data_IF_862060602282
#
_entry.id   IF_862060602282
#
_cell.length_a   1.000
_cell.length_b   1.000
_cell.length_c   1.000
_cell.angle_alpha   90.00
_cell.angle_beta   90.00
_cell.angle_gamma   90.00
#
_symmetry.space_group_name_H-M   'P 1'
#
loop_
_entity.id
_entity.type
_entity.pdbx_description
1 polymer ?
#
# COMPACT_ATOMS: atom_id res chain seq x y z
N UNK A 1 36.82 -15.92 -3.18
CA UNK A 1 36.01 -14.53 -3.91
C UNK A 1 34.72 -14.49 -3.62
N UNK A 2 34.14 -13.55 -2.71
CA UNK A 2 32.85 -14.12 -2.28
C UNK A 2 31.31 -13.66 -3.70
N UNK A 3 30.57 -14.38 -4.42
CA UNK A 3 30.20 -13.75 -5.65
C UNK A 3 29.30 -12.54 -5.38
N UNK A 4 29.16 -11.84 -6.02
CA UNK A 4 28.80 -10.39 -5.66
C UNK A 4 27.39 -10.69 -5.93
N UNK A 5 26.64 -10.97 -4.67
CA UNK A 5 25.31 -11.25 -4.60
C UNK A 5 24.16 -9.67 -5.38
N UNK A 6 24.94 -9.00 -5.86
CA UNK A 6 24.52 -7.67 -6.42
C UNK A 6 24.17 -7.88 -7.50
N UNK A 7 24.01 -8.56 -8.70
CA UNK A 7 24.08 -8.79 -10.11
C UNK A 7 23.30 -9.96 -10.42
N UNK A 8 22.09 -10.10 -9.64
CA UNK A 8 21.29 -11.02 -10.48
C UNK A 8 20.61 -10.49 -11.18
N UNK A 9 20.29 -10.65 -12.43
CA UNK A 9 19.52 -9.96 -12.90
C UNK A 9 17.99 -10.14 -12.74
N UNK A 10 17.13 -9.36 -11.40
CA UNK A 10 15.87 -9.52 -11.73
C UNK A 10 14.85 -9.75 -13.14
N UNK A 11 14.62 -10.90 -12.93
CA UNK A 11 13.52 -11.28 -14.21
C UNK A 11 12.43 -9.99 -14.08
N UNK A 12 12.77 -9.83 -15.63
CA UNK A 12 11.50 -8.38 -15.68
C UNK A 12 10.40 -9.07 -15.55
N UNK A 13 9.21 -8.42 -14.99
CA UNK A 13 7.60 -9.34 -14.81
C UNK A 13 7.31 -8.90 -16.33
N UNK A 14 6.48 -10.13 -16.79
CA UNK A 14 6.36 -9.64 -18.12
C UNK A 14 4.84 -8.61 -18.07
N UNK A 15 5.35 -7.54 -18.84
CA UNK A 15 5.10 -5.79 -18.94
C UNK A 15 3.55 -6.15 -19.00
N UNK A 16 2.91 -5.54 -18.14
CA UNK A 16 1.34 -5.57 -18.50
C UNK A 16 0.68 -5.77 -20.31
N UNK A 17 0.97 -6.31 -20.66
CA UNK A 17 -0.11 -6.81 -21.90
C UNK A 17 -1.42 -6.73 -21.45
N UNK A 18 -2.24 -5.19 -21.70
CA UNK A 18 -3.02 -4.85 -21.39
C UNK A 18 -4.86 -6.29 -22.19
N UNK A 19 -4.40 -7.09 -22.55
CA UNK A 19 -5.26 -8.27 -23.03
C UNK A 19 -4.23 -9.45 -22.95
N UNK A 20 -3.71 -10.12 -22.15
CA UNK A 20 -3.53 -11.46 -21.73
C UNK A 20 -4.92 -12.02 -21.32
N UNK A 21 -5.44 -13.00 -22.56
CA UNK A 21 -6.71 -13.80 -22.13
C UNK A 21 -5.84 -14.52 -21.03
N UNK A 22 -5.33 -15.01 -20.74
CA UNK A 22 -4.65 -15.00 -19.68
C UNK A 22 -4.94 -15.50 -18.18
N UNK A 23 -5.67 -13.97 -17.89
CA UNK A 23 -6.49 -13.52 -16.57
C UNK A 23 -7.62 -13.99 -16.61
N UNK A 24 -7.95 -14.61 -17.63
CA UNK A 24 -9.48 -15.36 -17.62
C UNK A 24 -9.38 -17.30 -17.01
N UNK A 25 -8.58 -17.45 -17.14
CA UNK A 25 -8.36 -19.11 -17.08
C UNK A 25 -8.22 -19.33 -15.41
N UNK A 26 -8.60 -20.29 -15.18
CA UNK A 26 -7.93 -20.73 -13.63
C UNK A 26 -6.79 -21.18 -13.21
N UNK A 27 -5.70 -20.12 -13.32
CA UNK A 27 -4.42 -20.57 -12.69
C UNK A 27 -4.43 -20.32 -11.52
N UNK A 28 -3.61 -20.87 -10.79
CA UNK A 28 -2.90 -21.12 -9.65
C UNK A 28 -2.60 -19.34 -9.13
N UNK A 29 -3.58 -18.80 -8.62
CA UNK A 29 -3.24 -17.15 -8.05
C UNK A 29 -1.98 -16.60 -7.83
N UNK A 30 -0.75 -18.06 -7.27
CA UNK A 30 0.42 -17.62 -6.97
C UNK A 30 1.06 -16.97 -8.33
N UNK A 31 0.25 -17.42 -9.44
CA UNK A 31 0.99 -17.00 -10.37
C UNK A 31 0.26 -15.81 -11.46
N UNK A 32 -0.55 -15.60 -10.98
CA UNK A 32 -1.37 -14.12 -11.12
C UNK A 32 -1.01 -13.01 -10.23
N UNK A 33 -0.56 -11.49 -11.58
CA UNK A 33 -0.12 -10.09 -10.51
C UNK A 33 -1.71 -9.73 -10.50
N UNK A 34 -2.56 -9.89 -11.49
CA UNK A 34 -3.96 -9.17 -11.39
C UNK A 34 -4.91 -10.02 -10.98
N UNK A 35 -5.72 -9.00 -9.49
CA UNK A 35 -7.10 -10.00 -8.95
C UNK A 35 -7.98 -10.64 -10.22
N UNK A 36 -7.92 -11.77 -10.04
CA UNK A 36 -9.07 -12.35 -10.95
C UNK A 36 -10.40 -11.62 -10.92
N UNK A 37 -10.93 -11.23 -10.04
CA UNK A 37 -11.89 -10.04 -10.04
C UNK A 37 -11.75 -8.91 -10.85
N UNK A 38 -10.56 -8.25 -11.36
CA UNK A 38 -10.42 -7.04 -11.89
C UNK A 38 -11.15 -6.96 -13.09
N UNK A 39 -10.94 -8.02 -14.19
CA UNK A 39 -11.12 -7.53 -15.56
C UNK A 39 -12.92 -7.83 -15.85
N UNK A 40 -13.13 -8.70 -15.19
CA UNK A 40 -14.88 -8.42 -15.22
C UNK A 40 -15.95 -7.82 -14.75
N UNK A 41 -15.04 -6.98 -13.48
CA UNK A 41 -15.69 -5.44 -12.45
C UNK A 41 -15.20 -4.37 -13.41
N UNK A 42 -14.01 -4.37 -14.14
CA UNK A 42 -13.36 -3.24 -15.37
C UNK A 42 -14.81 -3.45 -16.46
N UNK A 43 -14.44 -4.82 -17.12
CA UNK A 43 -15.83 -4.95 -18.32
C UNK A 43 -17.01 -4.30 -17.92
N UNK A 44 -17.55 -4.36 -16.24
CA UNK A 44 -19.14 -3.86 -16.04
C UNK A 44 -18.93 -2.57 -16.07
N UNK A 45 -17.61 -1.91 -15.49
CA UNK A 45 -17.36 -0.20 -15.37
C UNK A 45 -17.62 0.11 -16.35
N UNK A 46 -16.81 -0.69 -17.78
CA UNK A 46 -16.86 -0.23 -19.23
C UNK A 46 -18.52 -0.09 -19.80
N UNK A 47 -19.19 -1.37 -19.53
CA UNK A 47 -20.57 -1.46 -19.88
C UNK A 47 -21.42 0.08 -19.09
N UNK A 48 -21.37 0.01 -17.92
CA UNK A 48 -22.20 0.99 -17.50
C UNK A 48 -21.74 2.35 -17.98
N UNK A 49 -20.59 2.72 -18.37
CA UNK A 49 -20.28 4.06 -19.00
C UNK A 49 -20.66 4.66 -19.97
N UNK A 50 -20.36 3.39 -21.07
CA UNK A 50 -20.97 3.15 -22.56
C UNK A 50 -22.68 3.71 -22.43
N UNK A 51 -22.79 2.86 -22.01
CA UNK A 51 -24.75 2.88 -21.75
C UNK A 51 -25.11 3.83 -21.29
N UNK A 52 -24.44 4.55 -20.51
CA UNK A 52 -25.02 6.09 -19.88
C UNK A 52 -24.82 6.86 -21.08
N UNK A 53 -23.67 6.85 -21.90
CA UNK A 53 -22.93 7.58 -22.88
C UNK A 53 -23.90 7.25 -23.70
N UNK A 54 -24.48 6.09 -24.33
CA UNK A 54 -25.66 6.16 -25.65
C UNK A 54 -27.11 6.87 -24.92
N UNK A 55 -27.54 6.67 -23.47
CA UNK A 55 -28.68 7.42 -23.00
C UNK A 55 -28.10 8.79 -23.58
N UNK A 56 -27.22 9.19 -22.70
CA UNK A 56 -26.98 10.53 -22.56
C UNK A 56 -26.99 11.14 -24.25
N UNK A 57 -26.49 10.52 -24.99
CA UNK A 57 -26.61 10.65 -26.54
C UNK A 57 -28.02 10.82 -27.67
N UNK A 58 -29.13 9.67 -26.74
CA UNK A 58 -30.13 9.83 -27.24
C UNK A 58 -30.68 10.79 -26.92
N UNK A 59 -30.91 11.07 -25.50
CA UNK A 59 -31.85 12.21 -25.28
C UNK A 59 -31.24 13.72 -25.27
N UNK A 60 -29.79 14.09 -25.94
CA UNK A 60 -29.08 15.21 -26.44
C UNK A 60 -29.97 15.43 -27.97
N UNK A 61 -30.11 14.30 -28.43
CA UNK A 61 -30.63 14.15 -29.92
C UNK A 61 -31.96 14.50 -30.20
N UNK A 62 -32.76 14.25 -28.95
CA UNK A 62 -33.98 13.87 -29.07
C UNK A 62 -35.19 15.40 -28.18
N UNK A 63 -34.10 15.35 -27.00
CA UNK A 63 -34.84 16.18 -25.75
C UNK A 63 -34.08 17.49 -25.76
N UNK A 64 -32.63 17.01 -25.55
CA UNK A 64 -31.72 18.27 -24.89
C UNK A 64 -32.36 19.77 -25.28
N UNK A 65 -32.17 20.25 -26.48
CA UNK A 65 -32.56 21.57 -26.34
C UNK A 65 -34.07 22.10 -26.49
N UNK A 66 -35.20 21.19 -26.66
CA UNK A 66 -36.19 21.56 -26.37
C UNK A 66 -36.16 21.52 -25.03
N UNK A 67 -35.53 20.74 -24.12
CA UNK A 67 -35.94 20.93 -22.67
C UNK A 67 -35.16 22.37 -22.08
N UNK A 68 -33.86 22.62 -22.75
CA UNK A 68 -33.07 23.71 -22.37
C UNK A 68 -33.53 25.10 -22.43
N UNK A 69 -34.46 24.66 -23.78
CA UNK A 69 -35.36 26.11 -24.03
C UNK A 69 -36.54 26.58 -23.25
N UNK A 70 -36.95 25.24 -22.53
CA UNK A 70 -38.02 25.31 -21.44
C UNK A 70 -37.34 26.09 -20.29
N UNK A 71 -36.32 26.35 -20.18
CA UNK A 71 -35.61 27.05 -18.94
C UNK A 71 -36.47 28.76 -18.71
N UNK A 72 -36.67 28.58 -17.30
CA UNK A 72 -36.83 29.79 -17.45
C UNK A 72 -36.09 30.92 -16.33
N UNK A 73 -35.84 32.01 -16.78
CA UNK A 73 -34.76 32.89 -16.00
C UNK A 73 -35.65 33.73 -15.32
N UNK A 74 -35.52 33.46 -14.06
CA UNK A 74 -35.80 35.10 -13.34
C UNK A 74 -35.52 36.18 -13.39
N UNK A 75 -36.04 36.85 -14.38
CA UNK A 75 -35.31 38.45 -14.67
C UNK A 75 -35.24 39.53 -13.51
N UNK A 76 -35.65 38.96 -11.99
CA UNK A 76 -35.26 39.80 -11.00
C UNK A 76 -34.13 39.33 -9.88
N UNK A 77 -34.05 38.50 -10.59
CA UNK A 77 -32.62 37.25 -9.30
C UNK A 77 -31.78 37.02 -9.93
N UNK A 78 -32.04 36.41 -11.80
CA UNK A 78 -30.64 36.43 -12.95
C UNK A 78 -30.42 34.71 -12.33
N UNK A 79 -31.67 34.36 -11.33
CA UNK A 79 -31.29 32.71 -11.31
C UNK A 79 -32.20 31.54 -12.15
N UNK A 80 -32.27 30.72 -12.35
CA UNK A 80 -32.28 29.88 -13.61
C UNK A 80 -33.69 28.53 -13.05
N UNK A 81 -34.84 29.05 -13.11
CA UNK A 81 -35.64 28.14 -12.47
C UNK A 81 -35.69 26.96 -13.42
N UNK A 82 -35.78 25.69 -12.47
CA UNK A 82 -36.17 24.57 -12.99
C UNK A 82 -35.45 24.08 -14.42
N UNK A 83 -34.16 23.92 -13.54
CA UNK A 83 -33.03 23.21 -14.92
C UNK A 83 -33.25 21.73 -14.30
N UNK A 84 -33.83 20.61 -15.14
CA UNK A 84 -34.19 19.55 -15.33
C UNK A 84 -33.31 18.47 -15.23
N UNK A 85 -33.12 17.60 -14.34
CA UNK A 85 -32.19 17.03 -13.61
C UNK A 85 -31.38 16.02 -14.76
N UNK A 86 -32.36 15.98 -16.26
CA UNK A 86 -32.07 15.31 -17.29
C UNK A 86 -30.80 16.26 -18.32
N UNK A 87 -31.06 17.79 -18.16
CA UNK A 87 -30.31 18.65 -18.67
C UNK A 87 -29.16 18.97 -17.59
N UNK A 88 -28.98 19.20 -16.25
CA UNK A 88 -27.95 18.82 -15.33
C UNK A 88 -26.93 17.59 -15.59
N UNK A 89 -27.57 16.24 -15.42
CA UNK A 89 -26.65 14.88 -16.05
C UNK A 89 -25.97 14.68 -17.12
N UNK A 90 -26.38 15.51 -18.42
CA UNK A 90 -26.47 15.98 -20.20
C UNK A 90 -25.10 16.41 -19.86
N UNK A 91 -25.16 17.95 -18.99
CA UNK A 91 -24.05 18.47 -19.47
C UNK A 91 -23.08 18.54 -18.71
N UNK A 92 -23.34 17.59 -16.83
CA UNK A 92 -22.16 16.66 -16.45
C UNK A 92 -21.18 15.50 -17.08
N UNK A 93 -22.38 14.96 -17.79
CA UNK A 93 -21.37 13.77 -18.82
C UNK A 93 -20.48 14.26 -19.69
N UNK A 94 -20.78 15.44 -20.35
CA UNK A 94 -20.28 15.54 -21.75
C UNK A 94 -19.26 16.80 -21.04
N UNK A 95 -18.88 17.84 -19.73
CA UNK A 95 -17.77 18.00 -19.20
C UNK A 95 -17.14 17.39 -18.38
N UNK A 96 -17.24 16.22 -17.80
CA UNK A 96 -16.95 15.04 -17.11
C UNK A 96 -15.59 14.70 -17.52
N UNK A 97 -15.22 14.55 -19.14
CA UNK A 97 -13.91 14.28 -19.04
C UNK A 97 -12.60 15.83 -19.51
N UNK A 98 -13.62 16.58 -19.72
CA UNK A 98 -12.68 17.86 -19.23
C UNK A 98 -12.41 17.94 -17.43
N UNK A 99 -13.40 17.99 -17.05
CA UNK A 99 -12.95 18.52 -15.74
C UNK A 99 -12.22 17.64 -14.94
N UNK A 100 -11.86 16.26 -15.35
CA UNK A 100 -11.32 15.29 -14.83
C UNK A 100 -9.97 15.42 -15.41
N UNK A 101 -9.68 16.10 -16.72
CA UNK A 101 -8.49 16.41 -17.14
C UNK A 101 -7.70 17.57 -16.09
N UNK A 102 -8.18 18.64 -16.21
CA UNK A 102 -8.11 19.56 -15.26
C UNK A 102 -8.00 19.61 -13.92
N UNK A 103 -8.86 18.92 -13.41
CA UNK A 103 -8.74 19.14 -11.99
C UNK A 103 -7.21 17.95 -11.66
N UNK A 104 -6.60 16.85 -12.82
CA UNK A 104 -5.56 15.88 -12.45
C UNK A 104 -4.13 16.96 -13.47
N UNK A 105 -4.57 18.16 -13.92
CA UNK A 105 -3.85 18.90 -14.35
C UNK A 105 -3.26 19.75 -13.28
N UNK A 106 -4.13 20.06 -12.68
CA UNK A 106 -4.12 21.40 -11.25
C UNK A 106 -3.60 20.60 -10.19
N UNK A 107 -3.77 18.87 -10.17
CA UNK A 107 -3.19 18.62 -8.79
C UNK A 107 -1.84 18.08 -8.93
N UNK A 108 -1.09 17.61 -10.17
CA UNK A 108 0.03 17.55 -10.47
C UNK A 108 1.15 18.90 -10.55
N UNK A 109 0.17 20.19 -11.26
CA UNK A 109 0.96 21.50 -11.22
C UNK A 109 1.22 21.65 -9.78
N UNK A 110 0.09 21.41 -8.51
CA UNK A 110 0.64 21.70 -7.24
C UNK A 110 1.38 20.92 -6.44
N UNK A 111 1.75 19.61 -6.89
CA UNK A 111 2.66 18.58 -6.47
C UNK A 111 3.79 19.16 -6.73
N UNK A 112 3.74 19.34 -8.40
CA UNK A 112 5.34 20.16 -8.68
C UNK A 112 5.93 20.64 -8.27
N UNK A 113 4.93 21.95 -7.85
CA UNK A 113 5.91 23.30 -6.92
C UNK A 113 5.90 23.39 -5.56
N UNK A 114 5.12 22.06 -4.42
CA UNK A 114 4.87 22.23 -3.42
C UNK A 114 5.84 21.10 -3.14
N UNK A 115 6.08 19.82 -3.69
CA UNK A 115 6.47 18.43 -2.81
C UNK A 115 8.22 18.34 -3.20
N UNK A 116 8.88 17.68 -2.36
CA UNK A 116 10.42 17.90 -2.98
C UNK A 116 10.28 16.66 -4.05
N UNK A 117 11.17 16.68 -4.94
CA UNK A 117 11.20 15.70 -5.98
C UNK A 117 12.34 14.84 -5.41
N UNK A 118 12.06 13.36 -5.49
CA UNK A 118 12.80 12.58 -5.28
C UNK A 118 13.76 12.24 -6.73
N UNK A 119 15.63 12.52 -6.08
CA UNK A 119 15.99 12.16 -7.38
C UNK A 119 17.51 11.74 -6.88
N UNK A 120 18.25 11.48 -7.68
CA UNK A 120 19.42 10.88 -7.44
C UNK A 120 20.51 11.29 -6.46
N UNK A 121 20.20 12.60 -6.39
CA UNK A 121 20.75 13.63 -5.24
C UNK A 121 19.91 14.33 -3.99
N UNK A 122 18.61 13.56 -4.04
CA UNK A 122 17.59 14.19 -2.97
C UNK A 122 16.89 12.68 -2.82
N UNK A 123 16.78 12.20 -1.53
CA UNK A 123 16.55 11.32 -0.86
C UNK A 123 16.54 9.61 -2.39
N UNK A 124 18.37 9.37 -2.38
CA UNK A 124 18.41 8.80 -3.18
C UNK A 124 18.60 7.05 -3.17
N UNK A 125 17.48 7.01 -2.00
CA UNK A 125 17.22 5.48 -1.29
C UNK A 125 16.01 4.94 -2.23
N UNK A 126 14.93 5.96 -1.99
CA UNK A 126 13.72 5.97 -2.68
C UNK A 126 13.88 5.91 -3.84
N UNK A 127 14.36 6.95 -4.69
CA UNK A 127 14.62 7.02 -5.94
C UNK A 127 15.14 5.86 -6.34
N UNK A 128 15.95 5.24 -5.83
CA UNK A 128 17.19 3.31 -6.44
C UNK A 128 15.86 2.28 -6.31
N UNK A 129 15.05 2.44 -4.94
CA UNK A 129 13.58 1.90 -5.34
C UNK A 129 13.19 1.83 -6.14
N UNK A 130 12.29 2.79 -6.53
CA UNK A 130 11.60 3.48 -7.58
C UNK A 130 12.05 2.71 -8.61
N UNK A 131 13.71 3.10 -9.04
CA UNK A 131 13.81 2.93 -10.02
C UNK A 131 13.76 1.29 -10.52
N UNK A 132 14.20 0.37 -9.53
CA UNK A 132 14.51 -1.14 -9.31
C UNK A 132 12.83 -1.63 -9.56
N UNK A 133 12.09 -1.26 -8.49
CA UNK A 133 10.48 -1.53 -9.01
C UNK A 133 9.72 -1.42 -10.24
N UNK A 134 10.17 -0.07 -10.82
CA UNK A 134 9.90 0.22 -12.11
C UNK A 134 10.25 -1.10 -13.28
N UNK A 135 11.46 -1.30 -13.32
CA UNK A 135 12.03 -2.28 -13.48
C UNK A 135 11.61 -3.63 -13.67
N UNK A 136 11.24 -4.11 -12.33
CA UNK A 136 10.77 -5.06 -12.08
C UNK A 136 9.20 -5.36 -12.70
N UNK A 137 9.09 -4.03 -12.77
CA UNK A 137 7.19 -4.14 -13.26
C UNK A 137 7.23 -4.11 -14.88
N UNK A 138 8.28 -3.56 -15.01
CA UNK A 138 8.69 -3.86 -16.98
C UNK A 138 8.11 -2.15 -17.50
N UNK A 139 8.44 -1.65 -16.49
CA UNK A 139 7.78 -0.29 -17.29
C UNK A 139 8.77 0.40 -17.91
N UNK A 140 8.84 1.18 -19.40
CA UNK A 140 9.64 1.92 -20.26
C UNK A 140 10.42 2.95 -19.60
N UNK A 141 9.05 3.55 -18.42
CA UNK A 141 10.26 4.74 -18.03
C UNK A 141 10.03 4.79 -17.08
N UNK A 142 11.20 5.68 -16.14
CA UNK A 142 10.43 5.72 -14.25
C UNK A 142 9.98 6.93 -14.15
N UNK A 143 8.82 6.44 -13.49
CA UNK A 143 7.81 7.41 -12.94
C UNK A 143 8.65 8.68 -12.00
N UNK A 144 7.88 9.78 -12.30
CA UNK A 144 8.08 11.08 -11.42
C UNK A 144 8.28 10.96 -10.51
N UNK A 145 8.99 11.20 -8.77
CA UNK A 145 8.64 10.99 -7.56
C UNK A 145 8.43 12.08 -6.60
N UNK A 146 8.05 12.08 -5.58
CA UNK A 146 8.01 13.19 -4.59
C UNK A 146 7.68 13.03 -3.26
N UNK A 147 7.82 13.83 -2.34
CA UNK A 147 8.06 13.53 -1.50
C UNK A 147 6.64 14.66 -0.84
N UNK A 148 6.07 14.26 -0.19
CA UNK A 148 4.94 15.66 -0.02
C UNK A 148 4.86 15.60 1.84
N UNK A 149 4.38 16.52 2.50
CA UNK A 149 4.40 16.86 3.97
C UNK A 149 3.34 15.94 4.36
N UNK A 150 3.12 15.12 5.23
CA UNK A 150 2.70 14.22 5.86
C UNK A 150 1.67 14.22 7.06
N UNK A 151 2.41 15.40 7.62
CA UNK A 151 1.65 16.12 8.66
C UNK A 151 0.90 14.91 10.30
N UNK A 152 1.96 13.53 9.85
CA UNK A 152 1.62 12.46 10.71
C UNK A 152 0.64 11.24 9.89
N UNK A 153 0.56 11.90 8.65
CA UNK A 153 -0.57 10.85 8.36
C UNK A 153 0.57 9.95 7.45
N UNK A 154 0.65 8.53 7.68
CA UNK A 154 1.18 7.69 6.22
C UNK A 154 0.03 7.21 5.38
N UNK A 155 1.27 7.62 4.01
CA UNK A 155 0.06 7.28 3.02
C UNK A 155 1.55 7.85 1.70
N UNK A 156 0.95 6.93 0.32
CA UNK A 156 1.41 7.14 -0.60
C UNK A 156 0.51 7.01 -2.06
N UNK A 157 0.69 7.40 -3.09
CA UNK A 157 -0.36 7.82 -4.27
C UNK A 157 0.23 7.65 -5.73
N UNK A 158 -0.01 6.84 -6.17
CA UNK A 158 0.70 6.92 -7.90
C UNK A 158 -1.04 7.86 -8.48
N UNK A 159 -0.01 8.30 -9.10
CA UNK A 159 -1.16 9.35 -10.21
C UNK A 159 -0.22 9.91 -11.67
N UNK A 160 -1.24 10.12 -12.64
CA UNK A 160 -0.83 10.63 -13.83
C UNK A 160 -1.67 11.65 -14.49
N UNK A 161 -0.77 12.61 -14.99
CA UNK A 161 -1.61 13.39 -16.44
C UNK A 161 -0.64 13.23 -17.70
N UNK A 162 -1.46 13.81 -18.79
CA UNK A 162 -0.84 13.35 -19.73
C UNK A 162 -0.20 12.03 -19.83
N UNK A 163 1.06 12.02 -20.39
CA UNK A 163 1.96 10.57 -20.25
C UNK A 163 2.86 10.69 -19.58
N UNK A 164 2.89 11.72 -18.55
CA UNK A 164 3.39 11.89 -16.99
C UNK A 164 2.81 10.84 -16.21
N UNK A 165 3.46 10.03 -15.31
CA UNK A 165 3.31 9.22 -14.28
C UNK A 165 3.63 9.15 -12.99
N UNK A 166 3.45 9.92 -12.40
CA UNK A 166 4.27 10.02 -10.78
C UNK A 166 3.28 9.02 -9.56
N UNK A 167 4.70 9.24 -8.71
CA UNK A 167 4.25 8.49 -7.15
C UNK A 167 4.67 9.64 -5.79
N UNK A 168 3.58 9.89 -4.92
CA UNK A 168 3.35 10.71 -4.05
C UNK A 168 4.46 10.03 -2.61
N UNK A 169 5.00 9.88 -1.84
CA UNK A 169 5.34 9.44 -0.66
C UNK A 169 5.12 10.62 -0.13
N UNK A 170 4.48 10.11 1.40
CA UNK A 170 4.18 10.93 2.60
C UNK A 170 5.66 10.63 3.66
N UNK A 171 5.65 12.39 4.02
CA UNK A 171 7.60 12.41 4.43
C UNK A 171 7.62 11.20 5.85
N UNK A 172 6.10 11.01 6.24
CA UNK A 172 6.24 10.48 7.59
C UNK A 172 6.45 8.94 7.59
N UNK A 173 7.19 8.94 6.14
CA UNK A 173 7.83 6.71 5.63
C UNK A 173 9.09 7.47 6.00
N UNK A 174 9.96 8.62 5.84
CA UNK A 174 11.25 8.46 6.07
C UNK A 174 11.14 9.05 7.82
N UNK A 175 13.05 8.81 8.13
CA UNK A 175 13.28 9.23 9.21
C UNK A 175 13.96 10.92 9.27
N UNK A 176 14.38 11.26 10.20
CA UNK A 176 15.44 12.97 10.12
C UNK A 176 16.51 12.06 9.61
N UNK A 177 16.52 13.10 8.25
CA UNK A 177 18.13 12.90 7.35
C UNK A 177 17.86 12.00 6.03
N UNK A 178 16.32 11.61 5.95
CA UNK A 178 15.96 10.88 4.67
C UNK A 178 16.05 9.62 4.57
N UNK A 179 16.31 9.08 5.12
CA UNK A 179 16.38 7.60 5.74
C UNK A 179 14.87 6.96 5.26
N UNK A 180 14.58 5.50 4.56
CA UNK A 180 13.80 5.23 4.87
C UNK A 180 13.16 5.04 6.54
N UNK A 181 12.44 5.29 6.96
CA UNK A 181 11.58 4.29 8.40
C UNK A 181 11.73 2.76 8.34
N UNK A 182 10.98 2.33 7.70
CA UNK A 182 11.45 1.08 7.44
C UNK A 182 11.57 0.47 5.97
N UNK A 183 12.91 -0.07 5.77
CA UNK A 183 12.89 0.25 4.57
C UNK A 183 12.13 -1.14 3.09
N UNK A 184 11.87 -1.81 3.98
CA UNK A 184 11.03 -3.49 3.54
C UNK A 184 9.79 -2.77 3.21
N UNK A 185 9.46 -1.70 4.15
CA UNK A 185 7.90 -1.25 4.06
C UNK A 185 7.81 -0.09 3.41
N UNK A 186 8.86 0.80 3.19
CA UNK A 186 8.81 1.83 1.75
C UNK A 186 9.34 1.05 0.75
N UNK A 187 9.88 -0.05 0.54
CA UNK A 187 10.18 -0.67 -0.79
C UNK A 187 8.76 -1.23 -1.50
N UNK A 188 8.10 -2.07 -0.28
CA UNK A 188 6.87 -2.77 -0.37
C UNK A 188 5.81 -1.81 -0.88
N UNK A 189 5.38 -0.29 -0.36
CA UNK A 189 4.85 0.40 -0.62
C UNK A 189 5.12 1.50 -2.34
N UNK A 190 5.82 1.50 -2.52
CA UNK A 190 6.87 1.91 -3.97
C UNK A 190 6.57 0.64 -4.86
N UNK A 191 7.09 -0.63 -4.52
CA UNK A 191 6.26 -1.76 -5.37
C UNK A 191 4.70 -1.75 -5.92
N UNK A 192 3.76 -1.36 -4.89
CA UNK A 192 2.34 -1.04 -5.03
C UNK A 192 1.75 -0.12 -5.94
N UNK A 193 2.65 1.21 -5.60
CA UNK A 193 2.38 2.35 -6.20
C UNK A 193 3.09 2.05 -8.01
N UNK A 194 4.04 1.87 -7.70
CA UNK A 194 4.80 1.15 -9.08
C UNK A 194 3.63 0.11 -10.03
N UNK A 195 2.93 -0.69 -9.07
CA UNK A 195 1.89 -2.00 -9.70
C UNK A 195 0.66 -1.16 -9.97
N UNK A 196 0.12 0.19 -9.12
CA UNK A 196 -0.88 0.87 -10.09
C UNK A 196 -0.75 1.31 -11.55
N UNK A 197 0.36 1.91 -11.57
CA UNK A 197 0.96 2.06 -12.83
C UNK A 197 0.99 1.26 -13.53
N UNK A 198 1.89 0.18 -13.60
CA UNK A 198 1.77 -1.09 -14.59
C UNK A 198 0.60 -1.80 -14.87
N UNK A 199 0.11 -1.63 -14.16
CA UNK A 199 -1.47 -2.21 -14.13
C UNK A 199 -2.50 -0.99 -15.29
N UNK A 200 -2.46 0.11 -15.13
CA UNK A 200 -2.81 0.71 -15.92
C UNK A 200 -3.65 1.83 -14.78
N UNK A 201 -4.10 1.55 -13.59
CA UNK A 201 -5.23 1.83 -13.05
C UNK A 201 -5.38 3.93 -13.03
N UNK A 202 -4.12 4.22 -13.12
CA UNK A 202 -3.81 5.95 -13.22
C UNK A 202 -4.01 6.34 -14.74
N UNK A 203 -4.67 5.41 -15.55
CA UNK A 203 -4.59 5.93 -16.98
C UNK A 203 -5.83 6.56 -17.27
N UNK A 204 -5.53 7.72 -17.85
CA UNK A 204 -6.60 8.75 -18.28
C UNK A 204 -7.87 8.04 -18.68
N UNK A 205 -8.10 7.50 -19.91
CA UNK A 205 -9.21 6.72 -20.39
C UNK A 205 -9.53 6.09 -19.75
N UNK A 206 -8.78 4.69 -18.50
CA UNK A 206 -9.87 4.30 -17.27
C UNK A 206 -10.07 4.91 -16.39
N UNK A 207 -9.54 6.03 -15.62
CA UNK A 207 -10.21 7.00 -15.09
C UNK A 207 -11.43 7.44 -15.72
N UNK A 208 -11.87 8.08 -17.19
CA UNK A 208 -13.32 8.07 -17.42
C UNK A 208 -13.60 7.12 -17.62
N UNK A 209 -13.86 5.98 -18.16
CA UNK A 209 -14.78 5.08 -18.78
C UNK A 209 -14.96 4.21 -16.94
N UNK A 210 -14.59 4.53 -15.98
CA UNK A 210 -14.87 3.64 -15.21
C UNK A 210 -15.28 4.36 -13.72
N UNK A 211 -15.11 6.06 -14.40
CA UNK A 211 -15.50 7.23 -12.69
C UNK A 211 -17.41 6.90 -12.67
N UNK A 212 -18.03 7.07 -13.61
CA UNK A 212 -19.34 6.54 -13.51
C UNK A 212 -19.89 5.70 -12.47
N UNK A 213 -19.24 4.36 -13.03
CA UNK A 213 -19.64 3.03 -12.34
C UNK A 213 -18.85 3.23 -10.37
N UNK A 214 -17.69 4.06 -10.33
CA UNK A 214 -17.24 4.42 -9.32
C UNK A 214 -18.14 4.65 -7.88
N UNK A 215 -18.93 5.79 -8.92
CA UNK A 215 -19.77 5.98 -8.24
C UNK A 215 -20.90 5.68 -7.41
N UNK A 216 -21.00 4.33 -8.53
CA UNK A 216 -22.95 3.43 -7.48
C UNK A 216 -21.83 3.42 -6.66
N UNK A 217 -22.90 3.08 -5.08
CA UNK A 217 -22.76 2.92 -3.72
C UNK A 217 -22.34 1.64 -3.81
N UNK A 218 -22.10 1.11 -3.04
CA UNK A 218 -21.33 -0.72 -2.69
C UNK A 218 -20.66 -1.16 -3.44
N UNK A 219 -21.17 -1.00 -4.95
CA UNK A 219 -20.69 -2.03 -6.33
C UNK A 219 -19.45 -1.13 -6.69
N UNK A 220 -19.26 0.34 -6.41
CA UNK A 220 -18.15 0.91 -6.95
C UNK A 220 -16.70 0.68 -6.13
N UNK A 221 -16.76 0.43 -5.39
CA UNK A 221 -15.79 0.24 -4.35
C UNK A 221 -14.92 -1.04 -4.82
N UNK A 222 -16.24 -2.05 -5.00
CA UNK A 222 -15.83 -3.39 -5.25
C UNK A 222 -14.18 -3.05 -6.48
N UNK A 223 -14.41 -2.72 -7.22
CA UNK A 223 -13.50 -2.55 -8.34
C UNK A 223 -12.28 -1.88 -7.97
N UNK A 224 -12.26 -0.85 -6.91
CA UNK A 224 -11.35 -0.23 -6.79
C UNK A 224 -10.32 -0.84 -5.66
N UNK A 225 -11.59 -1.83 -4.66
CA UNK A 225 -10.64 -3.30 -4.18
C UNK A 225 -10.09 -4.35 -4.65
N UNK A 226 -10.50 -4.68 -6.33
CA UNK A 226 -9.64 -5.31 -6.65
C UNK A 226 -8.65 -5.08 -7.49
N UNK A 227 -8.53 -3.82 -7.89
CA UNK A 227 -7.39 -2.65 -7.91
C UNK A 227 -5.93 -2.91 -6.93
N UNK A 228 -6.85 -2.74 -5.64
CA UNK A 228 -5.88 -2.87 -4.41
C UNK A 228 -4.85 -3.89 -4.28
N UNK A 229 -5.66 -4.93 -4.12
CA UNK A 229 -5.40 -6.65 -4.23
C UNK A 229 -4.33 -6.64 -5.49
N UNK A 230 -4.60 -5.99 -6.74
CA UNK A 230 -3.30 -6.50 -7.87
C UNK A 230 -2.37 -5.15 -7.92
N UNK A 231 -2.30 -3.98 -6.76
CA UNK A 231 -1.14 -3.53 -6.35
C UNK A 231 -0.60 -4.00 -5.76
N UNK A 232 -1.23 -4.70 -4.54
CA UNK A 232 -0.42 -5.39 -3.37
C UNK A 232 0.17 -6.65 -4.05
N UNK A 233 0.06 -7.36 -4.78
CA UNK A 233 0.40 -8.32 -5.81
C UNK A 233 1.66 -7.84 -6.24
N UNK A 234 1.79 -6.54 -6.93
CA UNK A 234 2.95 -6.31 -7.49
C UNK A 234 3.99 -5.89 -5.86
N UNK A 235 3.47 -5.40 -4.96
CA UNK A 235 4.15 -4.95 -3.67
C UNK A 235 4.93 -6.08 -3.28
N UNK A 236 4.25 -6.95 -2.53
CA UNK A 236 4.50 -8.70 -2.58
C UNK A 236 5.31 -9.18 -3.36
N UNK A 237 5.41 -9.20 -5.05
CA UNK A 237 6.13 -9.59 -5.94
C UNK A 237 8.05 -8.90 -5.53
N UNK A 238 7.80 -7.43 -5.53
CA UNK A 238 8.92 -6.52 -5.77
C UNK A 238 9.53 -6.76 -3.91
N UNK A 239 8.69 -6.93 -3.10
CA UNK A 239 9.61 -7.11 -1.68
C UNK A 239 8.62 -8.30 -0.91
N UNK A 240 8.34 -9.69 -1.02
CA UNK A 240 7.48 -10.22 -0.34
C UNK A 240 7.77 -9.97 1.74
N UNK A 241 8.99 -9.56 2.16
CA UNK A 241 9.06 -9.49 3.14
C UNK A 241 8.56 -8.13 3.76
N UNK A 242 8.63 -7.28 2.80
CA UNK A 242 7.69 -5.80 3.45
C UNK A 242 5.73 -6.33 3.63
N UNK A 243 5.39 -7.64 3.54
CA UNK A 243 4.04 -7.51 3.60
C UNK A 243 3.46 -7.28 5.18
N UNK A 244 4.36 -8.31 6.29
CA UNK A 244 4.48 -7.70 7.85
C UNK A 244 4.71 -6.41 8.14
N UNK A 245 5.62 -5.69 7.52
CA UNK A 245 6.23 -3.87 7.44
C UNK A 245 5.03 -3.33 7.29
N UNK A 246 4.91 -3.55 6.03
CA UNK A 246 3.64 -2.30 5.50
C UNK A 246 2.81 -2.61 6.23
N UNK A 247 2.04 -4.02 6.71
CA UNK A 247 1.03 -4.14 7.24
C UNK A 247 0.92 -3.11 8.35
N UNK A 248 1.80 -3.62 9.36
CA UNK A 248 2.50 -2.82 10.91
C UNK A 248 2.40 -1.34 10.44
N UNK A 249 3.18 -0.82 9.61
CA UNK A 249 3.43 0.73 8.98
C UNK A 249 1.62 1.26 9.43
N UNK A 250 0.97 0.50 8.01
CA UNK A 250 -0.54 1.33 7.74
C UNK A 250 -1.94 1.01 9.23
N UNK A 251 -1.49 -0.16 10.10
CA UNK A 251 -2.64 -0.34 10.89
C UNK A 251 -1.81 0.41 12.08
N UNK A 252 -0.67 0.42 12.46
CA UNK A 252 -0.21 1.28 13.84
C UNK A 252 0.58 2.46 13.76
N UNK A 253 0.68 3.29 12.21
CA UNK A 253 1.49 4.13 12.25
C UNK A 253 2.98 4.22 12.23
N UNK A 254 3.55 5.18 12.40
CA UNK A 254 5.28 5.06 12.16
C UNK A 254 5.82 4.83 14.13
N UNK A 255 4.97 4.99 14.97
CA UNK A 255 5.64 4.80 16.03
C UNK A 255 5.29 3.43 16.76
N UNK A 256 4.55 2.73 16.11
CA UNK A 256 4.30 1.68 16.59
C UNK A 256 3.91 -0.04 15.80
N UNK A 257 4.19 0.71 14.40
CA UNK A 257 4.31 -0.47 13.90
C UNK A 257 4.86 -1.51 14.07
N UNK A 258 6.11 -1.49 15.14
CA UNK A 258 6.58 -2.94 15.37
C UNK A 258 5.55 -3.34 16.41
N UNK A 259 5.14 -3.32 17.28
CA UNK A 259 4.00 -3.94 17.93
C UNK A 259 2.81 -4.34 17.21
N UNK A 260 2.81 -4.46 16.25
CA UNK A 260 1.68 -5.25 15.33
C UNK A 260 1.73 -6.64 15.22
N UNK A 261 1.34 -7.69 15.11
CA UNK A 261 1.56 -9.39 15.14
C UNK A 261 0.46 -9.13 13.86
N UNK A 262 1.44 -9.22 12.93
CA UNK A 262 0.78 -9.48 11.38
C UNK A 262 0.17 -10.36 12.06
N UNK A 263 0.44 -11.89 12.22
CA UNK A 263 -0.53 -13.24 12.17
C UNK A 263 -1.87 -12.74 13.03
N UNK A 264 -1.81 -12.05 13.87
CA UNK A 264 -2.95 -12.24 14.82
C UNK A 264 -3.94 -11.02 14.06
N UNK A 265 -3.22 -9.79 13.42
CA UNK A 265 -3.97 -8.75 12.92
C UNK A 265 -4.52 -9.19 11.70
N UNK A 266 -3.88 -10.24 10.81
CA UNK A 266 -4.68 -10.96 10.12
C UNK A 266 -5.46 -12.15 9.90
N UNK A 267 -5.57 -12.91 11.32
CA UNK A 267 -6.60 -14.19 12.02
C UNK A 267 -7.66 -13.65 11.87
N UNK A 268 -8.13 -12.02 12.17
CA UNK A 268 -9.39 -11.49 12.78
C UNK A 268 -9.65 -11.11 11.76
N UNK A 269 -9.40 -10.98 10.08
CA UNK A 269 -9.92 -11.36 8.81
C UNK A 269 -11.08 -12.67 9.44
N UNK A 270 -10.77 -13.55 10.08
CA UNK A 270 -11.93 -14.51 9.96
C UNK A 270 -12.83 -14.72 11.10
N UNK A 271 -12.45 -14.11 12.20
CA UNK A 271 -12.87 -14.24 13.55
C UNK A 271 -13.98 -13.13 13.41
N UNK A 272 -13.52 -11.38 13.01
CA UNK A 272 -14.27 -10.40 13.34
C UNK A 272 -15.31 -10.15 11.89
N UNK A 273 -16.16 -10.37 12.31
CA UNK A 273 -17.61 -10.71 11.48
C UNK A 273 -18.96 -9.86 12.43
N UNK A 274 -19.80 -9.98 11.59
CA UNK A 274 -21.45 -9.06 11.53
C UNK A 274 -21.93 -7.99 10.15
N UNK A 275 -23.08 -7.54 10.29
CA UNK A 275 -23.52 -7.19 8.94
C UNK A 275 -22.88 -5.32 9.00
N UNK A 276 -22.66 -4.89 10.22
CA UNK A 276 -21.61 -3.72 10.02
C UNK A 276 -20.52 -3.65 9.83
N UNK A 277 -19.54 -4.88 9.89
CA UNK A 277 -18.52 -4.97 9.30
C UNK A 277 -18.57 -5.15 8.02
N UNK A 278 -19.41 -6.16 7.60
CA UNK A 278 -19.94 -6.43 6.39
C UNK A 278 -19.75 -5.13 5.54
N UNK A 279 -20.80 -4.30 5.72
CA UNK A 279 -21.12 -2.81 5.35
C UNK A 279 -19.66 -1.71 5.27
N UNK A 280 -19.01 -1.63 6.19
CA UNK A 280 -18.13 -1.23 6.27
C UNK A 280 -16.76 -1.81 5.61
N UNK A 281 -16.98 -2.73 5.00
CA UNK A 281 -15.83 -3.21 4.19
C UNK A 281 -16.25 -3.00 2.85
N UNK A 282 -17.88 -3.35 2.55
CA UNK A 282 -18.62 -2.90 1.24
C UNK A 282 -18.70 -1.45 0.86
N UNK A 283 -18.39 -0.26 1.89
CA UNK A 283 -18.21 1.08 1.52
C UNK A 283 -16.86 1.40 1.01
N UNK A 284 -15.99 0.68 1.97
CA UNK A 284 -14.38 1.30 1.90
C UNK A 284 -13.94 0.56 0.49
N UNK A 285 -12.93 1.88 -0.20
CA UNK A 285 -12.24 2.35 -1.16
C UNK A 285 -11.36 1.38 -1.44
N UNK A 286 -10.85 1.53 -0.58
CA UNK A 286 -9.45 -0.26 -0.05
C UNK A 286 -9.75 -1.63 0.80
N UNK A 287 -9.17 -2.54 0.64
CA UNK A 287 -9.83 -3.92 1.48
C UNK A 287 -9.49 -3.18 2.69
N UNK A 288 -10.45 -3.44 3.78
CA UNK A 288 -9.96 -3.65 5.01
C UNK A 288 -8.87 -3.71 5.46
N UNK A 289 -8.33 -3.60 6.47
CA UNK A 289 -6.75 -3.66 6.60
C UNK A 289 -6.56 -4.87 7.19
N UNK A 290 -7.34 -5.87 8.20
CA UNK A 290 -7.41 -7.41 7.99
C UNK A 290 -7.61 -8.54 7.00
N UNK A 291 -8.36 -7.72 5.92
CA UNK A 291 -8.49 -8.38 4.57
C UNK A 291 -7.28 -8.40 3.94
N UNK A 292 -6.90 -7.04 3.93
CA UNK A 292 -5.90 -7.39 3.09
C UNK A 292 -4.42 -7.82 3.65
N UNK A 293 -4.08 -7.44 5.06
CA UNK A 293 -2.91 -8.27 5.65
C UNK A 293 -3.32 -10.32 5.74
N UNK A 294 -4.60 -10.51 5.87
CA UNK A 294 -5.02 -11.83 5.68
C UNK A 294 -4.58 -12.53 4.04
N UNK A 295 -4.50 -11.57 3.21
CA UNK A 295 -4.46 -11.76 1.19
C UNK A 295 -2.74 -11.76 1.34
N UNK A 296 -2.02 -10.83 2.48
CA UNK A 296 -0.63 -10.92 1.71
C UNK A 296 -0.03 -12.17 2.45
N UNK A 297 -0.85 -12.30 3.48
CA UNK A 297 -0.03 -14.38 4.49
C UNK A 297 -0.88 -15.06 3.67
N UNK A 298 -1.68 -15.37 3.37
CA UNK A 298 -2.23 -16.19 2.85
C UNK A 298 -2.14 -16.04 0.67
N UNK A 299 -1.11 -16.82 0.09
CA UNK A 299 -1.32 -16.54 -0.82
C UNK A 299 -1.87 -17.47 -2.05
N UNK A 300 -2.33 -18.42 -1.52
CA UNK A 300 -3.04 -19.16 -2.16
C UNK A 300 -4.43 -19.14 -2.72
N UNK A 301 -5.01 -18.09 -1.93
CA UNK A 301 -6.15 -17.29 -2.32
C UNK A 301 -6.41 -16.01 -2.75
N UNK A 302 -6.74 -15.26 -3.86
CA UNK A 302 -7.26 -14.14 -4.10
C UNK A 302 -7.71 -13.15 -3.05
N UNK A 303 -7.41 -11.98 -2.68
CA UNK A 303 -7.91 -11.16 -1.76
C UNK A 303 -9.48 -11.31 -1.49
N UNK A 304 -10.44 -11.01 -0.74
CA UNK A 304 -12.06 -11.36 -0.89
C UNK A 304 -12.13 -9.77 -0.86
N UNK A 305 -13.63 -9.56 -1.83
CA UNK A 305 -13.98 -8.58 -2.06
C UNK A 305 -15.56 -8.32 -1.50
N UNK A 306 -16.53 -9.41 -0.88
CA UNK A 306 -17.63 -9.10 -0.83
C UNK A 306 -17.66 -10.08 0.63
N UNK A 307 -17.05 -10.76 0.56
CA UNK A 307 -17.46 -11.89 1.98
C UNK A 307 -16.06 -11.81 2.98
N UNK A 308 -15.68 -12.00 3.96
CA UNK A 308 -14.85 -12.43 4.64
C UNK A 308 -14.16 -13.44 4.58
N UNK A 309 -12.49 -13.85 3.99
CA UNK A 309 -11.88 -15.32 4.54
C UNK A 309 -12.53 -16.32 5.64
N UNK A 310 -12.90 -17.49 5.04
CA UNK A 310 -13.37 -18.45 5.95
C UNK A 310 -12.29 -19.03 7.25
N UNK A 311 -11.43 -19.26 6.51
CA UNK A 311 -10.17 -20.43 7.14
C UNK A 311 -8.84 -19.16 7.41
N UNK A 312 -7.56 -19.52 8.32
CA UNK A 312 -6.63 -18.93 8.22
C UNK A 312 -5.25 -20.27 7.80
N UNK A 313 -4.58 -19.60 6.90
CA UNK A 313 -3.49 -20.68 7.20
C UNK A 313 -2.86 -20.96 8.18
N UNK A 314 -2.36 -22.30 7.83
CA UNK A 314 -1.39 -23.30 9.18
C UNK A 314 -0.21 -22.75 9.68
N UNK A 315 0.03 -21.39 9.06
CA UNK A 315 1.45 -21.62 9.34
C UNK A 315 1.90 -19.69 9.62
N UNK A 316 2.35 -18.97 10.70
CA UNK A 316 2.40 -18.01 10.70
C UNK A 316 4.04 -17.28 9.75
N UNK A 317 3.52 -16.36 9.75
CA UNK A 317 4.77 -15.96 8.82
C UNK A 317 5.45 -14.62 9.93
N UNK A 318 5.09 -14.10 10.95
CA UNK A 318 5.72 -13.19 12.18
C UNK A 318 6.47 -14.10 12.87
N UNK A 319 7.41 -13.57 13.52
CA UNK A 319 8.12 -14.17 14.72
C UNK A 319 7.40 -14.05 15.80
N UNK A 320 6.23 -13.34 15.87
CA UNK A 320 5.73 -12.88 17.11
C UNK A 320 4.44 -13.68 17.36
N UNK A 321 4.59 -15.00 18.32
CA UNK A 321 3.22 -16.26 17.93
C UNK A 321 1.85 -15.63 17.99
N UNK A 322 0.74 -15.55 17.31
CA UNK A 322 0.04 -15.02 17.35
C UNK A 322 -0.82 -15.67 18.56
N UNK A 323 -1.75 -15.11 19.38
CA UNK A 323 -2.40 -15.11 20.36
C UNK A 323 -3.93 -16.22 19.63
N UNK A 324 -4.52 -16.81 20.68
CA UNK A 324 -5.61 -17.54 19.75
C UNK A 324 -6.61 -16.48 20.54
N UNK A 325 -7.26 -16.55 19.93
CA UNK A 325 -8.52 -15.56 19.85
C UNK A 325 -9.13 -15.62 21.38
N UNK A 326 -9.21 -14.47 22.33
CA UNK A 326 -9.48 -15.14 23.21
C UNK A 326 -10.98 -14.94 23.44
N UNK A 327 -12.19 -15.59 24.16
CA UNK A 327 -12.95 -15.26 24.03
C UNK A 327 -13.90 -13.84 24.51
N UNK A 328 -14.58 -13.49 23.49
CA UNK A 328 -14.92 -12.05 23.68
C UNK A 328 -15.76 -11.81 25.48
N UNK A 329 -15.07 -10.84 25.75
CA UNK A 329 -15.53 -10.18 27.35
C UNK A 329 -15.20 -11.33 28.26
N UNK A 330 -13.47 -11.68 28.12
CA UNK A 330 -13.27 -12.30 29.60
C UNK A 330 -13.66 -10.96 30.51
N UNK A 331 -13.59 -11.90 31.96
CA UNK A 331 -13.63 -10.92 32.89
C UNK A 331 -12.21 -11.00 33.32
N UNK A 332 -12.00 -9.40 34.05
CA UNK A 332 -10.47 -9.26 34.28
C UNK A 332 -9.81 -10.16 34.97
N UNK A 333 -10.33 -10.98 35.59
CA UNK A 333 -9.53 -11.96 36.78
C UNK A 333 -9.01 -12.77 35.39
N UNK A 334 -9.70 -13.24 34.65
CA UNK A 334 -9.42 -14.49 34.08
C UNK A 334 -8.16 -13.68 32.73
N UNK A 335 -8.22 -12.11 32.56
CA UNK A 335 -7.60 -11.64 31.26
C UNK A 335 -6.09 -11.53 31.96
N UNK A 336 -6.27 -11.77 33.43
CA UNK A 336 -4.93 -11.77 34.35
C UNK A 336 -4.29 -13.26 34.19
N UNK A 337 -5.28 -13.87 34.44
CA UNK A 337 -4.47 -15.32 34.41
C UNK A 337 -3.91 -15.84 33.35
N UNK A 338 -4.90 -15.30 31.93
CA UNK A 338 -3.98 -15.40 30.76
C UNK A 338 -3.28 -14.88 30.63
N UNK A 339 -2.84 -13.75 30.82
CA UNK A 339 -1.90 -12.71 30.51
C UNK A 339 -0.34 -12.84 31.18
N UNK A 340 -0.74 -13.73 32.79
CA UNK A 340 0.14 -14.96 33.66
C UNK A 340 0.94 -15.81 32.49
N UNK A 341 0.16 -16.59 31.90
CA UNK A 341 0.31 -17.51 30.77
C UNK A 341 1.34 -17.55 29.96
N UNK A 342 0.78 -16.10 28.94
CA UNK A 342 1.47 -15.87 28.27
C UNK A 342 3.05 -15.65 28.07
N UNK A 343 4.27 -16.24 27.54
CA UNK A 343 5.53 -15.44 28.03
C UNK A 343 5.62 -14.44 26.99
N UNK A 344 6.25 -13.25 28.03
CA UNK A 344 6.50 -11.77 28.05
C UNK A 344 6.86 -11.70 26.51
N UNK A 345 6.56 -10.48 26.05
CA UNK A 345 6.69 -10.44 24.85
C UNK A 345 8.15 -9.23 25.21
N UNK A 346 9.45 -9.54 24.67
CA UNK A 346 10.66 -8.63 24.93
C UNK A 346 10.13 -7.39 24.26
N UNK A 347 9.30 -7.24 23.39
CA UNK A 347 9.38 -5.98 22.63
C UNK A 347 7.98 -5.39 23.61
N UNK A 348 6.90 -5.98 24.38
CA UNK A 348 6.19 -5.31 24.94
C UNK A 348 6.48 -4.14 25.67
N UNK A 349 6.04 -2.60 24.95
CA UNK A 349 5.78 -1.59 25.49
C UNK A 349 4.76 -1.70 26.81
N UNK A 350 5.61 -1.65 28.40
CA UNK A 350 4.28 -1.04 29.46
C UNK A 350 4.11 0.37 29.63
N UNK A 351 2.81 0.07 28.80
CA UNK A 351 1.80 2.02 29.08
C UNK A 351 2.22 2.04 30.02
N UNK A 352 2.31 3.16 30.84
CA UNK A 352 2.29 3.91 31.93
C UNK A 352 3.44 3.85 33.20
N UNK A 353 4.10 2.34 33.08
CA UNK A 353 5.68 1.82 33.50
C UNK A 353 6.71 2.77 33.12
N UNK A 354 6.82 3.84 33.64
CA UNK A 354 8.22 4.63 33.25
C UNK A 354 9.05 4.02 34.30
N UNK A 355 10.08 2.86 33.32
CA UNK A 355 10.90 2.25 34.34
C UNK A 355 12.33 2.81 33.81
N UNK A 356 12.38 3.87 35.31
CA UNK A 356 13.93 4.54 34.93
C UNK A 356 14.79 3.98 34.74
N UNK A 357 14.77 3.03 34.77
CA UNK A 357 16.47 2.27 34.80
C UNK A 357 16.97 1.65 33.20
N UNK A 358 15.75 0.54 33.36
CA UNK A 358 16.52 -0.27 31.78
C UNK A 358 16.26 0.56 31.08
N UNK A 359 17.81 0.97 30.30
CA UNK A 359 18.05 0.80 29.39
C UNK A 359 17.20 -0.03 28.55
N UNK A 360 16.38 0.73 27.72
CA UNK A 360 15.74 -0.22 26.67
C UNK A 360 17.13 -0.47 25.60
N UNK A 361 17.01 -2.03 25.71
CA UNK A 361 18.25 -2.23 24.86
C UNK A 361 18.09 -2.06 23.44
N UNK A 362 18.75 -0.71 22.84
CA UNK A 362 18.39 -0.07 21.48
C UNK A 362 18.01 -1.61 20.56
N UNK A 363 16.73 -1.16 20.58
CA UNK A 363 16.24 -2.48 19.91
C UNK A 363 17.10 -3.28 18.83
N UNK A 364 17.48 -4.43 18.82
CA UNK A 364 18.53 -5.15 18.29
C UNK A 364 18.13 -4.96 16.49
N UNK A 365 17.04 -5.06 16.42
CA UNK A 365 16.51 -4.53 15.14
C UNK A 365 16.44 -2.89 14.72
N UNK A 366 16.89 -2.43 15.40
CA UNK A 366 16.14 -0.97 14.98
C UNK A 366 18.05 -0.54 14.93
N UNK A 367 18.88 -1.26 15.57
CA UNK A 367 20.34 -0.87 15.54
C UNK A 367 20.83 -1.94 14.05
N UNK A 368 20.37 -2.96 14.16
CA UNK A 368 20.80 -3.84 12.63
C UNK A 368 20.39 -2.70 11.37
N UNK A 369 19.29 -2.50 11.42
CA UNK A 369 18.17 -1.44 10.02
C UNK A 369 19.15 0.09 10.56
N UNK A 370 19.52 0.56 11.45
CA UNK A 370 20.03 1.76 11.20
C UNK A 370 22.19 1.47 10.91
N UNK A 371 22.09 0.02 11.27
CA UNK A 371 24.03 0.05 10.73
C UNK A 371 23.70 -0.54 9.44
N UNK A 372 22.60 -1.24 8.98
CA UNK A 372 23.03 -1.68 7.34
C UNK A 372 22.42 -0.09 6.57
N UNK A 373 21.92 0.58 7.55
CA UNK A 373 21.16 2.07 6.56
C UNK A 373 22.36 2.37 6.07
N UNK A 374 23.26 2.86 7.44
CA UNK A 374 24.60 3.39 7.64
C UNK A 374 25.52 2.77 6.77
N UNK A 375 25.54 1.28 6.55
CA UNK A 375 26.81 0.65 6.07
C UNK A 375 26.61 0.70 4.66
N UNK A 376 25.59 0.61 3.57
CA UNK A 376 24.81 0.46 2.30
C UNK A 376 24.68 1.68 2.19
N UNK A 377 24.13 2.40 2.36
CA UNK A 377 23.55 3.68 2.03
C UNK A 377 24.40 5.42 2.01
N UNK A 378 25.12 4.94 2.80
CA UNK A 378 26.54 6.45 3.29
C UNK A 378 27.12 7.09 1.92
N UNK A 379 27.13 8.07 1.41
CA UNK A 379 27.46 8.61 0.70
C UNK A 379 28.97 8.08 0.46
N UNK A 380 29.84 7.53 -1.19
CA UNK A 380 30.56 6.75 -1.26
C UNK A 380 32.02 7.40 -0.34
N UNK A 381 32.44 8.23 0.05
CA UNK A 381 33.48 9.05 0.54
C UNK A 381 33.45 8.34 2.20
N UNK A 382 31.97 8.63 2.64
CA UNK A 382 31.36 8.20 4.25
C UNK A 382 31.51 6.84 4.11
N UNK A 383 31.28 5.77 3.10
CA UNK A 383 31.43 4.35 3.16
C UNK A 383 32.71 4.33 3.09
N UNK A 384 33.53 4.57 1.94
CA UNK A 384 35.36 4.41 1.92
C UNK A 384 36.04 4.62 3.55
N UNK A 385 35.90 5.69 4.25
CA UNK A 385 36.05 5.95 5.37
C UNK A 385 35.80 4.96 6.31
N UNK A 386 34.54 4.83 6.35
CA UNK A 386 34.18 3.95 7.40
C UNK A 386 34.92 2.30 7.12
N UNK A 387 34.87 2.10 5.93
CA UNK A 387 35.60 0.46 5.60
C UNK A 387 37.19 0.62 6.22
N UNK A 388 37.95 2.19 5.74
CA UNK A 388 39.19 2.27 6.37
C UNK A 388 39.28 2.00 7.83
N UNK A 389 38.24 3.39 8.27
CA UNK A 389 38.59 2.98 10.11
C UNK A 389 38.17 1.22 10.12
N UNK A 390 37.51 0.84 9.59
CA UNK A 390 37.05 -0.79 10.38
C UNK A 390 37.59 -1.58 9.99
N UNK A 391 38.99 -1.24 8.91
CA UNK A 391 40.60 -2.19 9.10
C UNK A 391 40.88 -1.92 9.40
N UNK A 392 41.27 -0.64 10.35
CA UNK A 392 42.24 -0.25 11.02
C UNK A 392 41.77 -0.15 12.43
N UNK A 393 40.67 -0.85 13.27
CA UNK A 393 40.07 -1.19 14.23
C UNK A 393 41.11 -1.71 14.93
N UNK A 394 41.88 -2.08 16.10
CA UNK A 394 42.30 -2.88 16.67
C UNK A 394 41.64 -4.36 16.99
N UNK A 395 42.00 -5.49 16.29
CA UNK A 395 41.36 -6.75 16.45
C UNK A 395 41.34 -6.77 18.00
N UNK A 396 40.45 -6.46 18.57
CA UNK A 396 39.97 -7.00 20.28
C UNK A 396 40.65 -8.70 20.14
N UNK A 397 41.63 -8.70 20.91
CA UNK A 397 41.57 -10.56 20.86
C UNK A 397 40.85 -10.80 22.45
N UNK A 398 39.70 -11.81 21.67
CA UNK A 398 38.97 -12.38 22.39
C UNK A 398 39.55 -13.84 22.91
N UNK A 399 40.65 -13.96 23.45
CA UNK A 399 41.33 -15.20 24.28
C UNK A 399 40.58 -14.96 25.79
N UNK A 400 39.32 -15.61 25.49
CA UNK A 400 38.30 -16.32 27.20
C UNK A 400 38.34 -17.66 27.24
N UNK A 401 39.95 -18.53 26.82
CA UNK A 401 39.58 -19.94 26.97
C UNK A 401 38.85 -20.30 28.73
N UNK A 402 37.75 -20.50 28.28
CA UNK A 402 37.02 -21.00 30.52
C UNK A 402 37.71 -22.90 30.40
N UNK A 403 38.54 -22.82 30.35
CA UNK A 403 38.97 -24.08 31.03
C UNK A 403 38.09 -24.55 32.02
N UNK A 404 37.56 -26.50 32.19
CA UNK A 404 36.66 -26.71 32.61
C UNK A 404 37.97 -27.63 34.07
N UNK A 405 36.55 -26.61 35.13
CA UNK A 405 37.21 -27.03 36.49
C UNK A 405 36.58 -28.69 36.71
N UNK A 406 37.27 -29.28 37.03
CA UNK A 406 37.48 -30.69 37.50
C UNK A 406 36.32 -30.52 39.22
N UNK A 407 35.46 -31.14 39.05
CA UNK A 407 34.59 -31.33 40.38
C UNK A 407 35.50 -32.45 41.59
N UNK A 408 35.97 -32.25 42.94
CA UNK A 408 36.43 -33.47 43.82
C UNK A 408 35.52 -34.51 43.93
N UNK A 409 35.88 -36.03 43.82
CA UNK A 409 34.93 -36.56 44.53
C UNK A 409 35.45 -36.47 45.64
N UNK A 410 34.72 -36.27 46.90
CA UNK A 410 34.24 -37.32 48.06
C UNK A 410 32.85 -37.26 48.49
#
# INVERSE_FOLDING_TARGET
MPEDTRQRPLTPLPGPKLFRFQSLLPFKFANAIRHPGELPWLISAYGVTLFTYIGVGIYFLTSFIPDLMAIEVDETTGTASNIGLMVQLTLLAVYLPLLLFLVRAFMYAQIRVNAVRISPTQFPEAYQMIVEAARAAGLRRVPDAYVMLGNGQINAFASGHGHRRFIVIYSDLFEIGGAPRNPNALRFIIGHEVGHIAAGHVSYFRLIFTSLFMQLPLVGSILSRTQEYTADNYGYRFCPQGAPEVTGVLAAGKYLMNEVNFDEYANRAVYEGGFFTWIANLNASHPVGTWRAHALRDRSEPGRLIWRPKNNPPYPLSMIPAAEPAETWADPLQATDYMATYPENPNNQHFGIVQVEQKVPARHRDRRVADMLETQWAPPHIREERMRAAQNAPQSQGQGQAQPQSQPED
#
